data_IF_260883069925
#
_entry.id   IF_260883069925
#
_cell.length_a   1.000
_cell.length_b   1.000
_cell.length_c   1.000
_cell.angle_alpha   90.00
_cell.angle_beta   90.00
_cell.angle_gamma   90.00
#
_symmetry.space_group_name_H-M   'P 1'
#
loop_
_entity.id
_entity.type
_entity.pdbx_description
1 polymer ?
#
# COMPACT_ATOMS: atom_id res chain seq x y z
N UNK A 1 8.56 2.06 16.87
CA UNK A 1 10.01 2.41 16.40
C UNK A 1 10.76 2.60 18.18
N UNK A 2 9.99 3.54 18.92
CA UNK A 2 11.38 4.03 19.85
C UNK A 2 11.63 3.16 20.57
N UNK A 3 11.27 1.51 20.88
CA UNK A 3 12.18 0.67 21.47
C UNK A 3 13.30 0.31 21.74
N UNK A 4 13.40 0.07 20.24
CA UNK A 4 14.92 0.07 19.78
C UNK A 4 16.10 0.92 18.65
N UNK A 5 15.36 2.16 18.46
CA UNK A 5 16.42 2.98 17.80
C UNK A 5 17.21 3.95 18.91
N UNK A 6 17.91 4.07 19.12
CA UNK A 6 18.68 5.09 19.95
C UNK A 6 18.39 6.32 19.21
N UNK A 7 17.28 7.38 19.17
CA UNK A 7 17.29 8.21 19.17
C UNK A 7 16.84 9.29 18.02
N UNK A 8 16.78 8.62 16.76
CA UNK A 8 15.95 9.61 15.62
C UNK A 8 15.46 9.37 15.05
N UNK A 9 14.17 9.23 14.63
CA UNK A 9 13.35 9.35 13.20
C UNK A 9 12.84 10.03 12.59
N UNK A 10 13.63 9.95 11.02
CA UNK A 10 13.67 11.29 10.35
C UNK A 10 12.56 10.98 9.32
N UNK A 11 11.70 11.69 8.90
CA UNK A 11 10.76 11.62 8.04
C UNK A 11 10.66 11.89 6.95
N UNK A 12 11.07 11.33 5.89
CA UNK A 12 10.75 12.48 4.09
C UNK A 12 9.85 12.32 3.74
N UNK A 13 8.23 12.17 4.13
CA UNK A 13 6.93 12.28 3.95
C UNK A 13 6.88 11.33 2.83
N UNK A 14 7.05 11.67 1.35
CA UNK A 14 6.19 10.56 -0.03
C UNK A 14 7.43 10.28 -0.78
N UNK A 15 8.70 10.33 -0.31
CA UNK A 15 9.53 10.09 -1.02
C UNK A 15 9.64 10.76 -2.31
N UNK A 16 9.03 12.54 -2.36
CA UNK A 16 9.04 13.10 -4.24
C UNK A 16 10.64 13.23 -4.55
N UNK A 17 10.99 13.54 -5.39
CA UNK A 17 12.46 13.86 -5.71
C UNK A 17 12.85 15.34 -4.95
N UNK A 18 12.01 16.45 -4.58
CA UNK A 18 12.51 16.76 -3.47
C UNK A 18 13.28 16.28 -1.75
N UNK A 19 11.75 15.66 -1.79
CA UNK A 19 12.39 14.84 -0.27
C UNK A 19 13.76 13.95 -0.34
N UNK A 20 13.99 13.37 -1.52
CA UNK A 20 14.88 12.83 -1.71
C UNK A 20 15.92 13.42 -2.03
N UNK A 21 15.82 14.53 -2.56
CA UNK A 21 16.89 15.81 -2.22
C UNK A 21 17.68 16.41 -1.29
N UNK A 22 16.39 16.37 -0.10
CA UNK A 22 16.61 16.52 1.03
C UNK A 22 17.57 15.84 1.75
N UNK A 23 16.96 14.61 1.73
CA UNK A 23 17.45 13.08 2.24
C UNK A 23 19.47 13.56 1.54
N UNK A 24 19.45 13.29 0.83
CA UNK A 24 20.87 13.72 0.29
C UNK A 24 21.51 14.45 0.30
N UNK A 25 21.25 15.74 0.85
CA UNK A 25 22.05 17.29 1.35
C UNK A 25 22.32 16.74 2.46
N UNK A 26 21.31 16.03 3.78
CA UNK A 26 21.26 15.33 4.93
C UNK A 26 22.43 14.55 5.39
N UNK A 27 22.63 13.82 3.87
CA UNK A 27 23.72 12.65 4.37
C UNK A 27 25.01 13.46 3.38
N UNK A 28 25.40 13.97 2.75
CA UNK A 28 26.36 15.35 2.30
C UNK A 28 27.00 16.11 3.76
N UNK A 29 25.97 16.53 4.60
CA UNK A 29 26.62 17.00 5.53
C UNK A 29 26.77 16.54 6.75
N UNK A 30 26.79 15.05 6.66
CA UNK A 30 27.26 14.03 7.56
C UNK A 30 26.34 13.72 8.48
N UNK A 31 25.01 13.97 8.22
CA UNK A 31 24.22 12.74 8.83
C UNK A 31 24.42 11.43 8.54
N UNK A 32 24.11 10.56 9.14
CA UNK A 32 24.08 8.66 8.89
C UNK A 32 22.56 8.31 9.97
N UNK A 33 22.24 7.41 8.77
CA UNK A 33 20.97 6.90 9.14
C UNK A 33 21.77 5.09 9.00
N UNK A 34 20.92 4.16 9.73
CA UNK A 34 21.70 3.24 9.81
C UNK A 34 20.76 2.31 8.89
N UNK A 35 18.99 2.89 8.56
CA UNK A 35 18.38 1.80 7.89
C UNK A 35 17.17 3.29 7.30
N UNK A 36 16.83 3.15 6.00
CA UNK A 36 15.63 3.63 5.54
C UNK A 36 14.26 2.44 5.12
N UNK A 37 13.19 2.80 5.79
CA UNK A 37 12.00 1.88 5.83
C UNK A 37 11.13 2.77 4.18
N UNK A 38 10.53 2.11 3.98
CA UNK A 38 9.22 2.85 2.98
C UNK A 38 8.46 1.59 2.71
N UNK A 39 7.63 2.12 1.79
CA UNK A 39 6.49 1.07 1.35
C UNK A 39 6.28 1.16 -0.39
N UNK A 40 6.08 0.00 -1.14
CA UNK A 40 6.04 0.54 -2.50
C UNK A 40 4.60 -0.43 -3.14
N UNK A 41 3.58 0.44 -3.37
CA UNK A 41 2.90 1.58 -3.13
C UNK A 41 2.79 1.77 -1.43
N UNK A 42 2.98 3.14 -1.64
CA UNK A 42 2.47 3.58 -0.08
C UNK A 42 0.71 3.42 0.27
N UNK A 43 0.64 2.92 1.23
CA UNK A 43 -0.88 3.13 1.86
C UNK A 43 -0.96 4.16 2.84
N UNK A 44 -2.19 4.97 2.51
CA UNK A 44 -3.44 4.90 1.56
C UNK A 44 -3.28 5.55 0.03
N UNK A 45 -2.12 6.70 -0.53
CA UNK A 45 -2.28 7.74 -1.37
C UNK A 45 -1.51 6.91 -2.53
N UNK A 46 -0.82 5.52 -2.37
CA UNK A 46 0.02 4.58 -3.71
C UNK A 46 0.85 5.42 -3.95
N UNK A 47 1.41 6.41 -3.55
CA UNK A 47 2.72 7.10 -4.32
C UNK A 47 3.73 5.54 -4.00
N UNK A 48 4.64 6.42 -5.31
CA UNK A 48 5.91 5.02 -5.01
C UNK A 48 6.97 6.02 -5.26
N UNK A 49 7.90 5.58 -4.08
CA UNK A 49 9.38 6.15 -4.12
C UNK A 49 9.81 5.39 -5.86
N UNK A 50 11.45 6.36 -5.81
CA UNK A 50 12.34 6.31 -6.59
C UNK A 50 13.50 5.20 -5.96
N UNK A 51 13.29 3.68 -5.72
CA UNK A 51 13.72 2.92 -5.63
C UNK A 51 15.28 2.63 -5.91
N UNK A 52 15.73 3.56 -6.94
CA UNK A 52 16.66 2.90 -8.09
C UNK A 52 17.43 4.22 -7.35
N UNK A 53 17.01 5.83 -7.13
CA UNK A 53 17.98 6.89 -6.20
C UNK A 53 18.54 6.22 -4.71
N UNK A 54 16.96 5.95 -4.30
CA UNK A 54 17.36 5.55 -2.48
C UNK A 54 18.57 4.24 -2.47
N UNK A 55 18.55 3.24 -3.46
CA UNK A 55 19.96 2.28 -3.58
C UNK A 55 20.89 2.95 -4.23
N UNK A 56 20.95 4.09 -4.67
CA UNK A 56 22.26 4.82 -5.46
C UNK A 56 22.47 5.29 -3.74
N UNK A 57 21.87 5.97 -3.12
CA UNK A 57 22.40 6.55 -2.03
C UNK A 57 22.57 5.82 -0.74
N UNK A 58 22.02 4.68 -0.52
CA UNK A 58 22.05 3.29 0.20
C UNK A 58 23.45 2.91 -0.04
N UNK A 59 24.15 2.65 -0.96
CA UNK A 59 25.25 2.37 -1.54
C UNK A 59 26.50 2.92 -1.40
N UNK A 60 26.34 4.71 -1.78
CA UNK A 60 27.12 5.53 -1.40
C UNK A 60 27.48 5.98 0.47
N UNK A 61 26.32 6.25 1.41
CA UNK A 61 26.46 6.44 2.35
C UNK A 61 26.34 5.12 3.25
N UNK A 62 26.10 3.82 2.61
CA UNK A 62 26.20 2.66 3.66
C UNK A 62 25.08 2.60 4.42
N UNK A 63 23.80 3.01 4.00
CA UNK A 63 22.73 2.64 4.56
C UNK A 63 21.78 1.41 4.53
N UNK A 64 20.96 0.47 5.33
CA UNK A 64 19.78 -0.81 4.93
C UNK A 64 18.74 0.05 4.14
N UNK A 65 18.63 -0.25 3.43
CA UNK A 65 17.12 -0.35 2.59
C UNK A 65 15.92 -1.65 2.89
N UNK A 66 15.08 -1.22 4.09
CA UNK A 66 13.32 -2.15 4.25
C UNK A 66 12.47 -1.82 3.34
N UNK A 67 11.92 -2.18 2.52
CA UNK A 67 10.78 -2.09 1.77
C UNK A 67 9.80 -3.05 2.33
N UNK A 68 8.18 -2.56 2.22
CA UNK A 68 6.93 -2.92 2.41
C UNK A 68 6.54 -3.75 1.36
N UNK A 69 6.66 -4.60 0.88
CA UNK A 69 5.41 -4.47 -1.01
C UNK A 69 4.21 -4.93 -0.23
N UNK A 70 3.75 -5.42 0.65
CA UNK A 70 2.46 -6.01 1.08
C UNK A 70 1.22 -5.33 -0.03
N UNK A 71 1.37 -4.17 -0.18
CA UNK A 71 0.18 -3.38 -1.30
C UNK A 71 0.78 -3.64 -2.63
N UNK A 72 2.20 -3.72 -2.95
CA UNK A 72 2.42 -3.95 -4.37
C UNK A 72 2.44 -5.55 -4.85
N UNK A 73 2.65 -6.47 -4.08
CA UNK A 73 3.13 -7.84 -4.27
C UNK A 73 4.20 -8.51 -5.23
N UNK A 74 5.03 -8.99 -4.91
CA UNK A 74 5.97 -9.70 -5.54
C UNK A 74 5.25 -10.16 -6.49
N UNK A 75 3.92 -10.57 -6.82
CA UNK A 75 3.43 -10.79 -8.28
C UNK A 75 3.59 -9.35 -9.48
N UNK A 76 3.48 -8.38 -8.84
CA UNK A 76 3.11 -7.18 -9.29
C UNK A 76 4.25 -6.71 -9.95
N UNK A 77 5.06 -7.01 -8.70
CA UNK A 77 6.30 -5.65 -9.21
C UNK A 77 7.75 -6.43 -8.71
N UNK A 78 8.75 -6.00 -9.22
CA UNK A 78 10.28 -6.17 -9.34
C UNK A 78 11.28 -5.57 -8.29
N UNK A 79 10.95 -5.52 -6.97
CA UNK A 79 12.04 -4.29 -6.27
C UNK A 79 12.59 -5.14 -5.57
N UNK A 80 12.92 -6.29 -5.65
CA UNK A 80 13.53 -6.86 -4.34
C UNK A 80 15.52 -6.68 -4.86
N UNK A 81 16.21 -6.29 -5.99
CA UNK A 81 17.05 -5.83 -6.37
C UNK A 81 17.94 -4.60 -6.22
N UNK A 82 16.73 -3.72 -5.82
CA UNK A 82 16.78 -2.43 -4.66
C UNK A 82 16.64 -2.08 -3.54
N UNK A 83 16.68 -3.37 -2.59
CA UNK A 83 16.03 -3.19 -1.25
C UNK A 83 17.11 -4.11 -0.57
N UNK A 84 17.95 -3.71 0.76
CA UNK A 84 18.44 -5.26 1.33
C UNK A 84 17.41 -5.95 2.10
N UNK A 85 16.42 -5.49 2.60
CA UNK A 85 15.12 -6.49 2.78
C UNK A 85 13.91 -6.17 2.66
N UNK A 86 12.98 -6.91 2.24
CA UNK A 86 12.02 -7.20 1.31
C UNK A 86 10.64 -7.38 2.89
N UNK A 87 9.90 -7.31 2.88
CA UNK A 87 9.03 -7.45 4.10
C UNK A 87 7.56 -7.71 3.69
N UNK A 88 6.74 -8.75 3.91
CA UNK A 88 5.46 -8.73 3.43
C UNK A 88 4.22 -9.02 4.11
N UNK A 89 3.33 -8.41 4.77
CA UNK A 89 2.09 -9.45 5.59
C UNK A 89 1.56 -10.49 4.60
N UNK A 90 2.04 -11.72 4.68
CA UNK A 90 1.07 -12.45 4.82
C UNK A 90 -0.43 -12.94 4.88
N UNK A 91 -0.70 -12.01 5.51
CA UNK A 91 -1.74 -11.97 6.59
C UNK A 91 -2.61 -11.42 5.44
N UNK A 92 -2.55 -10.55 4.64
CA UNK A 92 -2.93 -9.48 3.20
C UNK A 92 -3.33 -10.76 2.10
N UNK A 93 -3.14 -10.32 1.22
CA UNK A 93 -3.66 -10.90 -0.14
C UNK A 93 -2.81 -11.98 -0.65
N UNK A 94 -1.62 -12.04 0.37
CA UNK A 94 -1.03 -13.67 0.21
C UNK A 94 -2.27 -15.11 0.54
N UNK A 95 -2.53 -14.78 1.94
CA UNK A 95 -3.74 -15.40 2.14
C UNK A 95 -4.49 -15.40 1.69
N UNK A 96 -5.78 -13.87 1.87
CA UNK A 96 -6.85 -13.14 1.29
C UNK A 96 -7.69 -13.76 2.00
N UNK A 97 -7.74 -15.02 2.88
CA UNK A 97 -8.96 -15.34 3.33
C UNK A 97 -9.62 -14.53 5.02
N UNK A 98 -8.53 -13.75 5.19
CA UNK A 98 -8.57 -13.36 6.40
C UNK A 98 -8.79 -14.18 7.80
N UNK A 99 -8.41 -15.55 7.28
CA UNK A 99 -8.24 -16.55 9.03
C UNK A 99 -7.08 -17.12 9.39
N UNK A 100 -6.23 -16.18 8.90
CA UNK A 100 -4.61 -16.65 9.57
C UNK A 100 -3.91 -15.41 9.19
N UNK A 101 -2.85 -15.28 10.39
CA UNK A 101 -1.69 -14.07 10.21
C UNK A 101 -0.28 -14.69 10.16
N UNK A 102 0.35 -13.72 9.18
CA UNK A 102 1.92 -14.00 9.14
C UNK A 102 2.61 -13.19 8.40
N UNK A 103 4.04 -12.95 8.49
CA UNK A 103 4.49 -12.19 7.40
C UNK A 103 5.82 -12.41 7.23
N UNK A 104 6.82 -11.76 6.32
CA UNK A 104 7.79 -12.66 5.54
C UNK A 104 8.47 -11.46 5.75
N UNK A 105 9.92 -11.95 5.70
CA UNK A 105 11.12 -10.96 5.77
C UNK A 105 12.04 -11.97 4.64
N UNK A 106 12.84 -11.34 3.45
CA UNK A 106 13.10 -11.71 2.49
C UNK A 106 14.37 -10.71 2.78
N UNK A 107 15.76 -11.32 2.88
CA UNK A 107 17.24 -10.44 2.89
C UNK A 107 17.62 -10.97 1.07
N UNK A 108 17.90 -9.41 0.49
CA UNK A 108 18.29 -9.81 -1.02
C UNK A 108 19.46 -10.57 -0.41
N UNK A 109 19.58 -11.38 -1.49
CA UNK A 109 20.98 -12.48 -1.33
C UNK A 109 21.98 -11.90 -2.40
N UNK A 110 22.00 -10.80 -2.60
CA UNK A 110 22.94 -9.54 -3.43
C UNK A 110 23.31 -8.45 -2.78
N UNK A 111 23.14 -8.36 -1.25
CA UNK A 111 23.10 -7.01 -0.87
C UNK A 111 24.05 -7.44 0.23
N UNK A 112 25.34 -6.36 -0.10
CA UNK A 112 26.61 -6.19 0.56
C UNK A 112 26.12 -6.39 2.28
N UNK A 113 25.00 -6.24 2.79
CA UNK A 113 24.58 -6.78 3.96
C UNK A 113 24.14 -8.40 4.58
N UNK A 114 24.06 -9.11 3.51
CA UNK A 114 23.52 -10.39 3.04
C UNK A 114 23.56 -11.05 4.94
N UNK A 115 25.10 -11.53 4.84
CA UNK A 115 26.00 -12.06 5.79
C UNK A 115 25.40 -11.83 6.85
N UNK A 116 25.58 -10.29 7.55
CA UNK A 116 25.49 -10.07 8.70
C UNK A 116 23.40 -10.04 9.06
N UNK A 117 22.68 -9.27 8.11
CA UNK A 117 21.64 -9.60 8.27
C UNK A 117 20.61 -10.72 8.29
N UNK A 118 21.36 -11.89 7.49
CA UNK A 118 21.26 -13.03 7.54
C UNK A 118 21.18 -14.07 8.87
N UNK A 119 22.71 -13.35 9.73
CA UNK A 119 23.08 -13.85 10.76
C UNK A 119 22.38 -13.00 11.93
N UNK A 120 22.10 -11.98 11.87
CA UNK A 120 21.32 -11.40 12.70
C UNK A 120 19.39 -11.84 12.87
N UNK A 121 19.35 -11.67 12.18
CA UNK A 121 18.07 -12.42 12.03
C UNK A 121 17.64 -13.76 12.60
N UNK A 122 18.89 -14.78 11.75
CA UNK A 122 18.86 -15.66 12.34
C UNK A 122 18.57 -15.99 14.01
N UNK A 123 19.83 -15.11 14.58
CA UNK A 123 20.01 -14.97 16.24
C UNK A 123 18.91 -14.66 16.80
N UNK A 124 17.88 -13.83 16.23
CA UNK A 124 16.79 -13.40 16.52
C UNK A 124 15.44 -13.72 16.51
N UNK A 125 15.30 -14.95 15.56
CA UNK A 125 14.16 -15.85 15.33
C UNK A 125 13.78 -16.99 16.35
N UNK A 126 12.84 -16.39 16.92
CA UNK A 126 12.50 -17.41 17.37
C UNK A 126 10.83 -17.96 16.74
N UNK A 127 10.98 -19.32 15.97
CA UNK A 127 9.83 -19.96 15.70
C UNK A 127 8.97 -20.58 16.19
N UNK A 128 8.06 -19.53 16.35
CA UNK A 128 6.58 -19.10 17.30
C UNK A 128 5.55 -19.36 16.35
N UNK A 129 5.79 -19.75 15.02
CA UNK A 129 4.24 -19.92 14.38
C UNK A 129 3.86 -21.05 14.60
N UNK A 130 2.62 -21.23 15.02
CA UNK A 130 1.34 -21.91 15.31
C UNK A 130 1.24 -22.86 13.96
N UNK A 131 1.71 -24.65 14.24
CA UNK A 131 1.65 -25.01 12.94
C UNK A 131 0.49 -25.39 11.97
N UNK A 132 -0.92 -25.23 12.41
CA UNK A 132 -1.89 -25.18 12.18
C UNK A 132 -2.09 -23.90 11.11
N UNK A 133 -1.63 -22.95 11.44
CA UNK A 133 -1.64 -21.37 10.67
C UNK A 133 -0.79 -21.92 9.63
N UNK A 134 0.38 -22.39 9.61
CA UNK A 134 1.32 -22.47 8.51
C UNK A 134 0.58 -23.65 7.96
N UNK A 135 -0.34 -24.45 7.96
CA UNK A 135 -1.13 -25.35 6.92
C UNK A 135 -2.32 -24.54 6.23
N UNK A 136 -3.04 -23.41 7.32
CA UNK A 136 -4.05 -23.19 6.50
C UNK A 136 -3.38 -21.46 5.71
N UNK A 137 -2.40 -21.24 5.81
CA UNK A 137 -1.69 -20.28 4.88
C UNK A 137 -1.04 -20.90 3.75
N UNK A 138 -0.30 -22.18 3.82
CA UNK A 138 0.15 -22.98 2.66
C UNK A 138 -1.32 -23.13 1.56
N UNK A 139 -2.44 -23.59 2.18
CA UNK A 139 -3.95 -23.99 1.55
C UNK A 139 -4.11 -22.57 0.69
N UNK A 140 -4.11 -21.13 1.86
CA UNK A 140 -4.63 -20.27 1.30
C UNK A 140 -4.25 -19.63 0.47
N UNK A 141 -2.69 -19.75 -0.05
CA UNK A 141 -1.69 -18.98 -1.13
C UNK A 141 -2.01 -20.02 -2.03
N UNK A 142 -1.92 -20.94 -2.44
CA UNK A 142 -2.17 -22.30 -3.36
C UNK A 142 -2.52 -21.43 -4.82
N UNK A 143 -3.77 -20.53 -4.72
CA UNK A 143 -3.88 -19.68 -6.32
C UNK A 143 -4.00 -18.62 -6.08
N UNK A 144 -2.97 -17.73 -5.39
CA UNK A 144 -2.62 -16.63 -5.20
C UNK A 144 -2.09 -15.64 -6.39
N UNK A 145 -1.38 -15.95 -7.38
CA UNK A 145 -1.19 -15.90 -8.51
C UNK A 145 -2.65 -15.09 -9.35
N UNK A 146 -3.31 -16.27 -9.25
CA UNK A 146 -4.63 -16.73 -9.77
C UNK A 146 -5.47 -15.28 -9.64
N UNK A 147 -5.70 -15.08 -8.31
CA UNK A 147 -6.31 -13.93 -7.26
C UNK A 147 -5.62 -12.75 -7.54
N UNK A 148 -4.69 -12.44 -7.82
CA UNK A 148 -4.53 -11.24 -8.15
C UNK A 148 -4.52 -10.14 -9.41
N UNK A 149 -4.38 -11.43 -10.70
CA UNK A 149 -4.97 -11.57 -11.64
C UNK A 149 -6.39 -10.54 -12.20
N UNK A 150 -7.35 -11.74 -11.11
CA UNK A 150 -8.64 -11.14 -10.99
C UNK A 150 -8.87 -9.78 -10.50
N UNK A 151 -8.23 -9.95 -9.45
CA UNK A 151 -8.20 -8.58 -8.80
C UNK A 151 -7.57 -7.55 -9.22
N UNK A 152 -6.33 -7.36 -9.74
CA UNK A 152 -5.83 -6.39 -10.89
C UNK A 152 -6.92 -5.85 -12.02
N UNK A 153 -7.60 -6.87 -12.07
CA UNK A 153 -9.02 -6.48 -13.14
C UNK A 153 -9.84 -5.65 -12.73
N UNK A 154 -10.63 -6.25 -11.97
CA UNK A 154 -11.40 -5.48 -10.59
C UNK A 154 -11.13 -4.19 -10.19
N UNK A 155 -10.08 -3.80 -9.49
CA UNK A 155 -9.60 -2.73 -9.23
C UNK A 155 -9.03 -1.64 -10.70
N UNK A 156 -8.29 -2.20 -11.55
CA UNK A 156 -8.61 -1.29 -12.89
C UNK A 156 -9.64 -0.53 -13.24
N UNK A 157 -10.40 -1.50 -13.49
CA UNK A 157 -12.05 -1.05 -13.94
C UNK A 157 -13.15 0.24 -12.82
N UNK A 158 -12.91 -0.57 -11.37
CA UNK A 158 -13.10 0.28 -10.57
C UNK A 158 -12.69 1.85 -10.82
N UNK A 159 -11.28 1.91 -10.78
CA UNK A 159 -10.26 2.98 -10.95
C UNK A 159 -10.96 3.95 -12.09
N UNK A 160 -11.00 3.48 -12.94
CA UNK A 160 -11.22 3.70 -14.26
C UNK A 160 -13.21 3.95 -14.50
N UNK A 161 -14.25 3.58 -13.50
CA UNK A 161 -15.34 4.08 -13.16
C UNK A 161 -15.16 5.49 -12.41
N UNK A 162 -14.56 5.35 -11.30
CA UNK A 162 -14.45 6.32 -10.33
C UNK A 162 -13.94 7.45 -11.20
N UNK A 163 -12.59 7.62 -11.82
CA UNK A 163 -11.89 8.36 -12.26
C UNK A 163 -12.70 8.95 -13.41
N UNK A 164 -13.67 8.19 -13.92
CA UNK A 164 -14.71 9.19 -15.04
C UNK A 164 -16.26 10.10 -14.26
N UNK A 165 -16.24 10.07 -13.05
CA UNK A 165 -16.75 10.89 -12.22
C UNK A 165 -16.35 11.80 -11.64
N UNK A 166 -16.01 12.56 -12.22
CA UNK A 166 -14.92 13.73 -11.92
C UNK A 166 -16.12 14.95 -11.58
N UNK A 167 -17.31 14.72 -11.53
CA UNK A 167 -18.86 15.76 -11.11
C UNK A 167 -18.31 15.43 -9.18
N UNK A 168 -18.21 13.63 -9.37
CA UNK A 168 -18.38 13.44 -7.72
C UNK A 168 -17.16 13.46 -7.00
N UNK A 169 -16.26 12.80 -7.75
CA UNK A 169 -14.88 12.58 -7.61
C UNK A 169 -13.20 13.47 -7.83
N UNK A 170 -12.85 13.98 -6.64
CA UNK A 170 -11.78 14.67 -6.91
C UNK A 170 -10.85 14.07 -7.23
N UNK A 171 -10.45 13.04 -6.67
CA UNK A 171 -8.91 12.54 -7.19
C UNK A 171 -9.26 10.98 -6.72
N UNK A 172 -8.71 10.06 -7.79
CA UNK A 172 -8.56 8.76 -7.55
C UNK A 172 -7.03 8.45 -7.26
N UNK A 173 -6.98 7.13 -6.22
CA UNK A 173 -5.38 7.07 -5.67
C UNK A 173 -5.44 5.53 -6.10
N UNK A 174 -4.81 5.54 -7.08
CA UNK A 174 -3.97 4.19 -8.05
C UNK A 174 -2.78 4.38 -8.74
N UNK A 175 -2.18 3.24 -8.59
CA UNK A 175 -0.66 3.27 -9.53
C UNK A 175 -0.70 3.95 -10.65
N UNK A 176 -1.92 3.13 -11.83
CA UNK A 176 -2.09 3.32 -12.94
C UNK A 176 -2.76 4.73 -13.49
N UNK A 177 -3.20 5.46 -12.50
CA UNK A 177 -3.55 6.88 -12.78
C UNK A 177 -2.78 8.09 -11.76
N UNK A 178 -2.29 7.73 -10.99
CA UNK A 178 -1.23 9.14 -10.42
C UNK A 178 0.03 9.36 -10.87
N UNK A 179 0.56 10.66 -10.00
CA UNK A 179 1.54 10.99 -10.78
C UNK A 179 2.81 9.80 -10.59
N UNK A 180 2.61 9.12 -9.90
CA UNK A 180 3.40 7.52 -9.56
C UNK A 180 3.46 6.69 -10.82
N UNK A 181 2.84 6.96 -11.87
CA UNK A 181 2.43 5.40 -12.67
C UNK A 181 4.23 5.23 -13.12
N UNK A 182 4.89 6.63 -14.73
CA UNK A 182 5.98 6.12 -14.41
C UNK A 182 7.01 5.26 -13.68
N UNK A 183 6.69 5.44 -12.20
CA UNK A 183 7.79 4.91 -11.06
C UNK A 183 7.72 3.59 -10.50
N UNK A 184 6.10 3.42 -10.77
CA UNK A 184 5.61 2.24 -10.87
C UNK A 184 5.33 1.09 -11.94
N UNK A 185 5.26 1.30 -13.51
CA UNK A 185 5.81 1.03 -14.36
C UNK A 185 7.82 0.28 -14.33
N UNK A 186 8.30 0.90 -14.03
CA UNK A 186 9.83 1.37 -13.72
C UNK A 186 9.78 -0.55 -13.40
N UNK A 187 9.32 -0.82 -12.29
CA UNK A 187 9.51 -1.60 -11.75
C UNK A 187 8.29 -2.80 -11.46
N UNK A 188 7.04 -2.43 -11.92
CA UNK A 188 6.15 -3.48 -12.51
C UNK A 188 6.82 -4.99 -13.74
N UNK A 189 6.47 -5.73 -13.42
CA UNK A 189 6.47 -7.01 -13.90
C UNK A 189 6.26 -6.85 -15.49
N UNK A 190 6.33 -7.39 -16.73
CA UNK A 190 5.47 -7.46 -17.48
C UNK A 190 4.84 -8.37 -17.31
N UNK A 191 3.41 -7.93 -18.01
CA UNK A 191 1.75 -8.17 -18.21
C UNK A 191 0.88 -8.18 -16.92
N UNK A 192 1.36 -7.62 -15.87
CA UNK A 192 1.05 -7.34 -14.42
C UNK A 192 0.57 -6.01 -14.27
N UNK A 193 -0.53 -6.26 -13.27
CA UNK A 193 -1.41 -4.87 -12.80
C UNK A 193 -0.85 -4.37 -11.96
N UNK A 194 -1.80 -3.44 -11.33
CA UNK A 194 -1.51 -2.44 -10.15
C UNK A 194 -1.66 -2.38 -9.22
N UNK A 195 -1.88 -3.45 -8.34
CA UNK A 195 -2.74 -4.23 -7.31
C UNK A 195 -3.83 -3.83 -7.04
N UNK A 196 -4.48 -4.08 -5.84
CA UNK A 196 -5.96 -3.88 -5.29
C UNK A 196 -6.34 -3.12 -4.55
N UNK A 197 -5.47 -1.99 -4.28
CA UNK A 197 -5.91 -0.96 -3.29
C UNK A 197 -6.35 0.65 -3.93
N UNK A 198 -7.48 1.06 -3.76
CA UNK A 198 -8.05 2.24 -4.42
C UNK A 198 -8.37 2.94 -3.38
N UNK A 199 -8.07 4.57 -3.22
CA UNK A 199 -8.26 5.18 -2.53
C UNK A 199 -9.00 6.26 -3.32
N UNK A 200 -10.09 7.36 -2.50
CA UNK A 200 -10.70 8.18 -2.98
C UNK A 200 -10.98 9.32 -2.06
N UNK A 201 -10.95 10.55 -2.90
CA UNK A 201 -11.47 11.91 -2.79
C UNK A 201 -12.49 12.32 -3.24
N UNK A 202 -13.51 12.80 -2.49
CA UNK A 202 -14.64 13.07 -3.08
C UNK A 202 -14.63 14.81 -3.22
N UNK A 203 -15.36 15.10 -4.32
CA UNK A 203 -15.66 16.09 -4.17
C UNK A 203 -15.90 17.59 -2.93
N UNK A 204 -16.59 16.97 -1.95
CA UNK A 204 -17.37 16.89 -1.09
C UNK A 204 -17.56 16.04 0.30
N UNK A 205 -17.33 16.25 1.18
CA UNK A 205 -17.08 15.08 2.47
C UNK A 205 -18.53 14.08 2.49
N UNK A 206 -20.07 15.16 2.32
CA UNK A 206 -20.84 14.22 2.32
C UNK A 206 -21.08 13.48 1.26
N UNK A 207 -20.12 13.54 0.12
CA UNK A 207 -20.70 12.55 -1.01
C UNK A 207 -19.67 11.40 -0.32
N UNK A 208 -18.58 11.41 0.23
CA UNK A 208 -17.90 10.31 0.91
C UNK A 208 -18.55 9.31 1.43
N UNK A 209 -19.77 10.07 2.51
CA UNK A 209 -20.28 9.63 3.55
C UNK A 209 -21.34 9.14 2.57
N UNK A 210 -22.31 9.30 1.94
CA UNK A 210 -23.49 8.78 1.33
C UNK A 210 -23.11 7.46 0.26
N UNK A 211 -21.53 7.78 -0.17
CA UNK A 211 -20.99 6.65 -1.02
C UNK A 211 -20.70 5.80 0.01
N UNK A 212 -20.21 6.09 0.94
CA UNK A 212 -19.37 4.90 1.91
C UNK A 212 -20.46 3.86 2.50
N UNK A 213 -21.37 4.84 2.85
CA UNK A 213 -23.08 4.39 3.57
C UNK A 213 -23.89 3.40 2.62
N UNK A 214 -24.00 3.59 1.10
CA UNK A 214 -24.26 3.21 0.26
C UNK A 214 -23.81 1.72 -0.34
N UNK A 215 -22.50 1.45 -0.40
CA UNK A 215 -21.46 0.75 -1.19
C UNK A 215 -21.88 -0.08 -0.38
N UNK A 216 -22.57 -1.18 -1.13
CA UNK A 216 -22.72 -3.17 -0.50
C UNK A 216 -21.67 -3.55 -0.93
N UNK A 217 -20.37 -3.55 0.07
CA UNK A 217 -19.49 -4.58 0.26
C UNK A 217 -18.97 -4.59 1.81
N UNK A 218 -18.08 -5.45 1.90
CA UNK A 218 -17.50 -5.80 3.49
C UNK A 218 -17.14 -4.16 4.07
N UNK A 219 -17.44 -3.69 5.65
CA UNK A 219 -16.68 -3.16 6.07
C UNK A 219 -15.35 -3.17 6.49
N UNK A 220 -14.74 -2.79 6.63
CA UNK A 220 -13.52 -2.70 7.99
C UNK A 220 -12.05 -1.99 7.39
N UNK A 221 -11.15 -2.04 8.72
CA UNK A 221 -10.05 -1.39 8.23
C UNK A 221 -8.98 -2.48 7.63
N UNK A 222 -9.39 -3.65 7.63
CA UNK A 222 -8.74 -4.38 6.77
C UNK A 222 -7.98 -3.96 5.55
N UNK A 223 -7.27 -4.54 4.63
CA UNK A 223 -6.92 -4.81 3.27
C UNK A 223 -6.62 -6.04 3.03
N UNK A 224 -6.26 -6.28 1.50
CA UNK A 224 -5.92 -7.26 0.98
C UNK A 224 -6.65 -8.78 0.85
N UNK A 225 -7.78 -8.74 0.99
CA UNK A 225 -8.79 -9.80 1.38
C UNK A 225 -9.14 -10.45 -0.27
N UNK A 226 -9.85 -11.89 -0.35
CA UNK A 226 -10.86 -12.45 -1.26
C UNK A 226 -12.07 -11.41 -1.80
N UNK A 227 -12.49 -10.66 -0.86
CA UNK A 227 -13.65 -9.95 -1.05
C UNK A 227 -13.36 -8.16 -1.03
N UNK A 228 -14.51 -7.57 -1.43
CA UNK A 228 -14.23 -6.16 -1.31
C UNK A 228 -14.70 -5.85 0.01
N UNK A 229 -13.71 -4.62 0.61
CA UNK A 229 -12.85 -4.22 1.50
C UNK A 229 -13.49 -2.72 1.80
N UNK A 230 -14.06 -1.79 2.45
CA UNK A 230 -14.02 -0.33 2.19
C UNK A 230 -14.30 0.05 3.78
N UNK A 231 -13.67 1.17 3.75
CA UNK A 231 -13.14 1.77 5.17
C UNK A 231 -13.37 3.68 4.88
N UNK A 232 -13.53 4.47 5.71
CA UNK A 232 -13.00 5.92 5.78
C UNK A 232 -11.93 5.90 6.23
N UNK A 233 -10.62 5.61 5.93
CA UNK A 233 -9.88 5.20 6.20
C UNK A 233 -9.03 6.41 7.15
N UNK A 234 -9.25 7.81 6.90
CA UNK A 234 -8.52 8.40 7.91
C UNK A 234 -9.44 8.54 9.19
N UNK A 235 -10.67 8.70 9.28
CA UNK A 235 -11.18 8.32 10.34
C UNK A 235 -11.16 7.15 11.46
N UNK A 236 -10.93 6.49 10.81
CA UNK A 236 -10.22 5.02 11.68
C UNK A 236 -9.33 4.70 11.94
N UNK A 237 -8.11 4.96 10.85
CA UNK A 237 -6.39 5.26 11.22
C UNK A 237 -6.07 6.39 11.81
N UNK A 238 -6.77 7.70 12.30
CA UNK A 238 -5.56 8.87 11.96
C UNK A 238 -6.69 9.82 12.77
N UNK A 239 -7.94 9.22 13.52
CA UNK A 239 -9.00 10.24 13.75
C UNK A 239 -8.06 11.19 15.36
N UNK A 240 -7.20 10.85 16.19
CA UNK A 240 -6.93 11.67 17.14
C UNK A 240 -5.44 12.63 16.15
N UNK A 241 -5.17 12.78 15.08
CA UNK A 241 -4.03 13.09 14.57
C UNK A 241 -4.67 13.90 12.99
N UNK A 242 -5.36 14.18 12.84
CA UNK A 242 -6.39 14.37 11.62
C UNK A 242 -5.36 15.18 10.86
N UNK A 243 -4.83 16.88 11.87
CA UNK A 243 -3.83 17.65 10.87
C UNK A 243 -2.56 17.59 10.42
N UNK A 244 -2.30 16.54 11.58
CA UNK A 244 -0.81 15.72 11.06
C UNK A 244 -0.83 15.03 9.53
N UNK A 245 -2.13 14.02 10.13
CA UNK A 245 -2.24 13.72 8.02
C UNK A 245 -2.36 14.01 7.22
N UNK A 246 -3.41 15.44 7.75
CA UNK A 246 -3.28 16.71 6.32
C UNK A 246 -2.38 17.29 5.87
N UNK A 247 -1.16 16.98 6.52
CA UNK A 247 -0.13 17.58 5.97
C UNK A 247 0.71 16.56 5.08
N UNK A 248 0.42 15.39 4.82
CA UNK A 248 0.78 14.69 3.87
C UNK A 248 0.15 13.68 3.16
N UNK A 249 -1.25 14.62 2.46
CA UNK A 249 -2.33 14.44 1.73
C UNK A 249 -3.03 13.85 2.03
N UNK A 250 -3.19 12.84 3.58
CA UNK A 250 -4.40 12.02 3.65
C UNK A 250 -5.37 13.18 4.33
N UNK A 251 -6.42 13.16 3.61
CA UNK A 251 -7.38 13.95 3.85
C UNK A 251 -8.94 13.21 4.85
N UNK A 252 -9.15 14.09 5.58
CA UNK A 252 -10.33 13.12 6.39
C UNK A 252 -11.25 12.46 5.86
N UNK A 253 -12.10 12.78 5.07
CA UNK A 253 -12.73 11.87 4.16
C UNK A 253 -12.59 10.95 3.11
N UNK A 254 -11.37 10.77 3.17
CA UNK A 254 -11.01 9.72 2.10
C UNK A 254 -11.24 8.13 2.42
N UNK A 255 -11.77 7.59 1.64
CA UNK A 255 -12.54 6.20 1.40
C UNK A 255 -11.29 5.39 0.29
N UNK A 256 -11.12 4.43 1.28
CA UNK A 256 -10.36 2.99 0.76
C UNK A 256 -10.66 1.99 0.54
N UNK A 257 -10.62 1.40 -0.28
CA UNK A 257 -11.05 0.46 -0.69
C UNK A 257 -10.30 -0.43 -1.16
N UNK A 258 -10.11 -1.93 -0.69
CA UNK A 258 -9.62 -2.94 -0.91
C UNK A 258 -10.40 -4.01 -1.78
N UNK A 259 -10.23 -4.03 -3.09
CA UNK A 259 -10.81 -4.81 -3.94
C UNK A 259 -10.65 -6.01 -4.18
N UNK A 260 -11.97 -6.86 -3.83
CA UNK A 260 -11.86 -8.54 -4.23
C UNK A 260 -11.80 -8.94 -5.50
N UNK A 261 -12.59 -10.34 -5.30
CA UNK A 261 -12.54 -11.03 -6.99
C UNK A 261 -14.38 -11.05 -7.09
N UNK A 262 -15.23 -10.10 -6.86
CA UNK A 262 -16.28 -9.85 -6.89
C UNK A 262 -16.44 -9.82 -8.69
N UNK A 263 -17.61 -10.21 -8.94
CA UNK A 263 -18.31 -10.32 -10.50
C UNK A 263 -18.83 -8.87 -10.96
N UNK A 264 -19.48 -8.69 -9.63
CA UNK A 264 -20.92 -7.70 -9.83
C UNK A 264 -19.69 -6.67 -8.63
N UNK A 265 -19.15 -6.46 -8.78
CA UNK A 265 -18.36 -4.84 -7.54
C UNK A 265 -18.66 -3.64 -8.38
N UNK A 266 -18.37 -3.61 -9.85
CA UNK A 266 -18.75 -2.16 -10.87
C UNK A 266 -20.03 -2.17 -10.57
N UNK A 267 -21.14 -2.89 -10.52
CA UNK A 267 -22.89 -2.58 -10.39
C UNK A 267 -23.18 -2.01 -8.85
N UNK A 268 -22.59 -2.71 -7.69
CA UNK A 268 -22.45 -1.95 -6.36
C UNK A 268 -21.65 -0.61 -6.18
N UNK A 269 -20.76 -0.21 -6.84
CA UNK A 269 -20.25 0.85 -7.19
C UNK A 269 -20.82 2.08 -7.49
N UNK A 270 -21.69 0.97 -8.77
CA UNK A 270 -22.69 2.18 -9.77
C UNK A 270 -24.24 2.41 -9.00
N UNK A 271 -24.44 2.22 -8.16
CA UNK A 271 -25.49 2.26 -7.44
C UNK A 271 -25.17 2.73 -6.19
N UNK A 272 -23.75 2.49 -5.68
CA UNK A 272 -23.80 3.80 -4.28
C UNK A 272 -23.11 5.03 -5.19
N UNK A 273 -23.04 5.59 -6.24
CA UNK A 273 -22.64 6.96 -7.15
C UNK A 273 -23.59 7.30 -7.09
N UNK A 274 -24.64 6.62 -7.82
CA UNK A 274 -26.34 6.71 -7.94
C UNK A 274 -26.83 7.26 -6.96
N UNK A 275 -26.98 6.47 -5.19
CA UNK A 275 -27.25 6.98 -4.15
C UNK A 275 -26.76 8.66 -3.94
N UNK A 276 -25.14 8.93 -3.84
CA UNK A 276 -24.40 10.46 -4.41
C UNK A 276 -25.34 11.22 -5.32
N UNK A 277 -25.94 10.83 -6.17
CA UNK A 277 -26.83 11.26 -7.30
C UNK A 277 -27.88 12.15 -6.93
N UNK A 278 -29.00 11.12 -6.26
CA UNK A 278 -30.23 11.27 -5.65
C UNK A 278 -30.09 12.39 -4.71
N UNK A 279 -29.11 11.92 -3.55
CA UNK A 279 -28.76 13.16 -2.45
C UNK A 279 -28.16 14.48 -2.79
N UNK A 280 -27.45 14.65 -3.97
CA UNK A 280 -27.13 16.19 -4.82
C UNK A 280 -28.70 16.61 -5.08
N UNK A 281 -29.62 15.86 -5.90
CA UNK A 281 -30.91 16.52 -6.46
C UNK A 281 -31.76 16.74 -5.31
N UNK A 282 -31.83 16.41 -3.93
CA UNK A 282 -32.80 16.80 -2.98
C UNK A 282 -31.99 18.26 -2.55
N UNK A 283 -30.60 18.33 -2.45
CA UNK A 283 -30.62 19.48 -1.58
C UNK A 283 -30.87 20.48 -2.91
N UNK A 284 -31.41 20.99 -3.90
CA UNK A 284 -31.52 22.12 -4.45
C UNK A 284 -33.23 22.77 -4.66
#
# INVERSE_FOLDING_TARGET
>A
MSRFSCNQTLLYGHGTPEELDQLKSDLEAGKRICALFTEFPTNPLLTCVDLRRIRRLADQYGFVVVCDDTVGTSVNVDILSYVDVLVTSLTKLFSGACNVMGGSVVVNPMSRHHELLTEKLGALLVDSYYPEDALVMAQNCADFDVRIDAINANAEALASLLSSRNDLVKQVYYPSMGRSRAMYDTFRRPGRGYGYLVTIEFNQPQYATVFFDNLDVAKGPSLGTNFTLACPYTLLGHYGELDWAAKYGVVEHLVRISVGMEDDLIGRVEAALQAVDAGRAGCC
#
